data_IF_624942401940
#
_entry.id   IF_624942401940
#
_cell.length_a   1.000
_cell.length_b   1.000
_cell.length_c   1.000
_cell.angle_alpha   90.00
_cell.angle_beta   90.00
_cell.angle_gamma   90.00
#
_symmetry.space_group_name_H-M   'P 1'
#
loop_
_entity.id
_entity.type
_entity.pdbx_description
1 polymer ?
#
# COMPACT_ATOMS: atom_id res chain seq x y z
N UNK A 1 -58.28 -10.24 -74.89
CA UNK A 1 -57.43 -10.20 -73.90
C UNK A 1 -57.80 -10.32 -72.41
N UNK A 2 -58.38 -11.17 -71.71
CA UNK A 2 -58.83 -11.20 -70.59
C UNK A 2 -58.28 -12.44 -70.12
N UNK A 3 -57.46 -12.87 -69.79
CA UNK A 3 -56.62 -14.13 -68.57
C UNK A 3 -55.23 -14.29 -68.41
N UNK A 4 -54.51 -13.17 -68.50
CA UNK A 4 -53.38 -13.25 -67.62
C UNK A 4 -53.47 -12.47 -66.23
N UNK A 5 -54.14 -11.67 -65.57
CA UNK A 5 -53.95 -10.91 -64.46
C UNK A 5 -54.38 -11.64 -63.08
N UNK A 6 -54.83 -13.05 -62.99
CA UNK A 6 -55.38 -13.75 -62.30
C UNK A 6 -54.08 -14.47 -61.28
N UNK A 7 -52.94 -14.55 -62.18
CA UNK A 7 -51.97 -15.39 -61.72
C UNK A 7 -51.00 -14.46 -60.71
N UNK A 8 -50.81 -13.81 -60.96
CA UNK A 8 -49.08 -12.69 -60.23
C UNK A 8 -50.16 -12.15 -58.57
N UNK A 9 -51.48 -12.49 -58.01
CA UNK A 9 -51.47 -12.13 -56.60
C UNK A 9 -51.90 -13.19 -55.99
N UNK A 10 -51.48 -14.35 -56.50
CA UNK A 10 -51.26 -15.70 -55.28
C UNK A 10 -50.13 -16.21 -55.00
N UNK A 11 -49.07 -15.32 -55.80
CA UNK A 11 -47.67 -15.55 -55.31
C UNK A 11 -47.24 -15.24 -54.43
N UNK A 12 -47.63 -13.73 -53.94
CA UNK A 12 -47.16 -12.57 -52.85
C UNK A 12 -47.65 -12.96 -51.62
N UNK A 13 -48.56 -13.70 -51.34
CA UNK A 13 -49.32 -14.09 -49.94
C UNK A 13 -48.58 -15.05 -49.57
N UNK A 14 -47.63 -15.66 -50.24
CA UNK A 14 -46.58 -17.22 -49.58
C UNK A 14 -45.10 -16.58 -49.16
N UNK A 15 -45.04 -15.44 -49.54
CA UNK A 15 -43.84 -15.25 -48.94
C UNK A 15 -43.29 -14.23 -47.79
N UNK A 16 -44.03 -13.55 -47.04
CA UNK A 16 -44.73 -12.74 -45.91
C UNK A 16 -44.97 -13.56 -44.64
N UNK A 17 -44.64 -15.12 -44.57
CA UNK A 17 -44.98 -15.90 -43.42
C UNK A 17 -43.77 -16.81 -42.64
N UNK A 18 -42.45 -16.43 -43.28
CA UNK A 18 -41.45 -17.19 -43.06
C UNK A 18 -40.07 -15.78 -42.25
N UNK A 19 -40.66 -14.63 -41.04
CA UNK A 19 -39.51 -14.30 -40.54
C UNK A 19 -39.63 -15.12 -39.30
N UNK A 20 -39.53 -15.91 -38.67
CA UNK A 20 -39.53 -16.26 -37.53
C UNK A 20 -38.19 -15.71 -37.23
N UNK A 21 -38.65 -14.47 -36.26
CA UNK A 21 -36.94 -14.02 -35.80
C UNK A 21 -36.94 -14.97 -34.54
N UNK A 22 -35.95 -15.61 -34.84
CA UNK A 22 -34.27 -16.15 -33.68
C UNK A 22 -34.51 -15.25 -33.04
N UNK A 23 -35.11 -14.63 -32.20
CA UNK A 23 -34.75 -14.08 -31.00
C UNK A 23 -33.92 -15.16 -29.89
N UNK A 24 -32.63 -15.05 -30.65
CA UNK A 24 -31.44 -15.52 -29.53
C UNK A 24 -31.57 -15.04 -28.60
N UNK A 25 -32.07 -15.66 -27.16
CA UNK A 25 -32.06 -14.82 -25.94
C UNK A 25 -30.68 -15.06 -25.74
N UNK A 26 -29.52 -13.84 -26.02
CA UNK A 26 -28.40 -13.54 -25.44
C UNK A 26 -28.51 -14.55 -24.24
N UNK A 27 -28.16 -15.67 -23.68
CA UNK A 27 -28.18 -16.43 -22.42
C UNK A 27 -26.91 -15.56 -21.57
N UNK A 28 -26.89 -14.91 -20.72
CA UNK A 28 -26.31 -14.02 -19.89
C UNK A 28 -25.71 -15.18 -19.22
N UNK A 29 -24.33 -14.82 -19.46
CA UNK A 29 -23.09 -16.03 -18.95
C UNK A 29 -23.06 -16.24 -17.65
N UNK A 30 -24.03 -17.85 -16.91
CA UNK A 30 -23.76 -17.74 -16.30
C UNK A 30 -22.47 -17.73 -14.97
N UNK A 31 -22.35 -16.70 -14.60
CA UNK A 31 -20.93 -17.05 -13.79
C UNK A 31 -21.02 -18.39 -12.93
N UNK A 32 -20.07 -19.21 -12.94
CA UNK A 32 -19.62 -20.65 -12.25
C UNK A 32 -19.43 -20.14 -10.86
N UNK A 33 -19.05 -20.50 -10.21
CA UNK A 33 -18.52 -21.15 -8.70
C UNK A 33 -16.89 -21.39 -8.97
N UNK A 34 -15.96 -20.78 -8.06
CA UNK A 34 -14.80 -20.99 -8.31
C UNK A 34 -13.30 -20.28 -8.48
N UNK A 35 -12.30 -20.57 -7.91
CA UNK A 35 -11.65 -20.00 -8.12
C UNK A 35 -10.67 -19.16 -9.41
N UNK A 36 -10.32 -18.46 -9.13
CA UNK A 36 -10.25 -17.14 -10.00
C UNK A 36 -8.97 -16.57 -9.65
N UNK A 37 -7.82 -16.55 -10.59
CA UNK A 37 -6.22 -16.01 -10.70
C UNK A 37 -6.14 -14.64 -11.55
N UNK A 38 -5.76 -13.16 -11.03
CA UNK A 38 -5.05 -12.13 -11.81
C UNK A 38 -3.92 -11.56 -11.74
N UNK A 39 -3.11 -11.49 -12.42
CA UNK A 39 -1.52 -10.68 -12.24
C UNK A 39 -1.50 -9.28 -12.51
N UNK A 40 -0.88 -8.52 -11.88
CA UNK A 40 -0.41 -7.28 -12.72
C UNK A 40 0.96 -7.22 -12.39
N UNK A 41 1.99 -6.35 -13.43
CA UNK A 41 3.20 -6.63 -12.96
C UNK A 41 4.51 -5.39 -13.31
N UNK A 42 5.44 -5.72 -12.85
CA UNK A 42 6.39 -4.60 -12.73
C UNK A 42 6.90 -4.29 -14.45
N UNK A 43 6.76 -3.34 -15.44
CA UNK A 43 6.87 -2.61 -16.79
C UNK A 43 6.00 -3.24 -17.18
N UNK A 44 4.39 -3.76 -17.02
CA UNK A 44 2.88 -4.21 -17.60
C UNK A 44 2.94 -2.08 -18.76
N UNK A 45 2.46 -1.56 -17.87
CA UNK A 45 2.11 -0.36 -18.57
C UNK A 45 3.23 -0.01 -19.64
N UNK A 46 4.70 -0.43 -19.70
CA UNK A 46 5.70 -0.11 -20.57
C UNK A 46 5.99 -1.19 -21.93
N UNK A 47 4.92 -2.57 -21.70
CA UNK A 47 4.93 -3.70 -22.86
C UNK A 47 6.07 -4.47 -22.29
N UNK A 48 6.56 -4.53 -20.97
CA UNK A 48 7.25 -5.85 -20.33
C UNK A 48 6.18 -6.54 -20.48
N UNK A 49 6.96 -8.52 -21.09
CA UNK A 49 6.35 -9.27 -20.72
C UNK A 49 6.47 -9.86 -19.61
N UNK A 50 5.24 -10.60 -18.91
CA UNK A 50 4.98 -11.39 -17.62
C UNK A 50 6.55 -12.05 -17.02
N UNK A 51 6.48 -12.99 -17.81
CA UNK A 51 7.95 -13.93 -17.96
C UNK A 51 9.06 -12.69 -17.80
N UNK A 52 9.42 -11.80 -18.09
CA UNK A 52 10.11 -11.07 -18.01
C UNK A 52 10.34 -10.18 -16.03
N UNK A 53 9.45 -9.97 -16.19
CA UNK A 53 8.85 -9.43 -15.08
C UNK A 53 10.28 -9.34 -13.45
N UNK A 54 10.35 -8.89 -13.03
CA UNK A 54 10.73 -9.02 -11.79
C UNK A 54 10.20 -8.68 -10.21
N UNK A 55 8.85 -8.16 -10.53
CA UNK A 55 7.96 -8.07 -9.07
C UNK A 55 7.04 -7.99 -9.95
N UNK A 56 5.60 -8.82 -9.37
CA UNK A 56 4.26 -8.62 -9.53
C UNK A 56 3.06 -9.07 -8.53
N UNK A 57 2.04 -8.59 -8.75
CA UNK A 57 1.01 -8.97 -7.52
C UNK A 57 0.36 -9.89 -8.31
N UNK A 58 -0.21 -11.33 -7.41
CA UNK A 58 -0.80 -12.09 -7.42
C UNK A 58 -2.06 -12.12 -6.73
N UNK A 59 -3.58 -12.22 -7.37
CA UNK A 59 -4.46 -11.82 -6.43
C UNK A 59 -5.53 -12.98 -6.52
N UNK A 60 -5.80 -13.90 -5.89
CA UNK A 60 -6.81 -15.60 -5.51
C UNK A 60 -7.96 -15.02 -5.10
N UNK A 61 -9.32 -15.34 -6.24
CA UNK A 61 -10.45 -15.14 -5.68
C UNK A 61 -11.35 -16.49 -5.71
N UNK A 62 -11.85 -16.77 -4.23
CA UNK A 62 -12.88 -17.71 -4.52
C UNK A 62 -14.47 -16.91 -4.48
N UNK A 63 -15.08 -17.18 -5.63
CA UNK A 63 -16.97 -16.40 -5.86
C UNK A 63 -17.63 -17.74 -6.25
N UNK A 64 -18.78 -17.69 -5.38
CA UNK A 64 -19.85 -18.24 -5.88
C UNK A 64 -20.27 -17.71 -6.91
N UNK A 65 -21.80 -18.85 -7.32
CA UNK A 65 -22.36 -18.44 -8.29
C UNK A 65 -23.29 -17.18 -8.76
N UNK A 66 -23.72 -16.54 -7.63
CA UNK A 66 -24.27 -15.09 -7.14
C UNK A 66 -23.25 -13.92 -7.15
N UNK A 67 -21.80 -14.56 -7.40
CA UNK A 67 -20.71 -13.18 -7.71
C UNK A 67 -20.80 -13.22 -6.20
N UNK A 68 -20.79 -13.42 -4.73
CA UNK A 68 -20.01 -12.88 -3.42
C UNK A 68 -18.74 -13.68 -3.76
N UNK A 69 -18.06 -13.02 -3.39
CA UNK A 69 -17.21 -13.55 -2.86
C UNK A 69 -16.69 -14.44 -1.64
N UNK A 70 -16.16 -15.44 -1.36
CA UNK A 70 -15.68 -16.27 -0.43
C UNK A 70 -14.91 -16.40 0.53
N UNK A 71 -13.59 -16.31 -0.38
CA UNK A 71 -12.19 -15.99 -0.29
C UNK A 71 -11.44 -15.21 -0.75
N UNK A 72 -10.55 -14.34 -0.44
CA UNK A 72 -9.84 -13.44 -1.36
C UNK A 72 -8.49 -13.16 -0.26
N UNK A 73 -6.91 -13.82 -1.55
CA UNK A 73 -5.71 -14.11 -0.96
C UNK A 73 -4.65 -12.81 -2.28
N UNK A 74 -4.08 -12.09 -1.74
CA UNK A 74 -2.97 -11.36 -2.13
C UNK A 74 -1.51 -11.32 -2.06
N UNK A 75 -0.52 -11.02 -2.83
CA UNK A 75 0.54 -11.16 -2.41
C UNK A 75 1.09 -10.40 -3.67
N UNK A 76 2.63 -9.94 -2.88
CA UNK A 76 3.29 -9.35 -3.67
C UNK A 76 4.49 -9.65 -3.94
N UNK A 77 5.15 -10.57 -5.03
CA UNK A 77 5.96 -11.28 -5.44
C UNK A 77 7.58 -10.74 -5.95
N UNK A 78 8.49 -10.44 -5.32
CA UNK A 78 9.18 -10.08 -6.07
C UNK A 78 10.87 -11.17 -6.06
N UNK A 79 11.16 -10.97 -6.92
CA UNK A 79 12.70 -12.05 -7.73
C UNK A 79 13.42 -11.69 -6.78
N UNK A 80 14.21 -12.49 -6.23
CA UNK A 80 15.83 -12.18 -5.41
C UNK A 80 16.16 -13.54 -5.86
N UNK A 81 17.55 -13.24 -6.32
CA UNK A 81 18.67 -14.59 -6.54
C UNK A 81 18.06 -15.71 -7.75
N UNK A 82 16.96 -15.54 -8.73
CA UNK A 82 16.47 -16.32 -9.11
C UNK A 82 15.22 -16.76 -8.34
N UNK A 83 14.48 -16.61 -7.85
CA UNK A 83 13.63 -17.03 -6.58
C UNK A 83 12.53 -16.31 -6.60
N UNK A 84 11.47 -16.71 -6.72
CA UNK A 84 10.37 -16.03 -6.21
C UNK A 84 10.13 -15.61 -4.55
N UNK A 85 9.88 -14.60 -3.86
CA UNK A 85 9.94 -14.28 -2.51
C UNK A 85 8.31 -13.35 -2.40
N UNK A 86 8.11 -13.34 -1.14
CA UNK A 86 6.90 -12.18 -0.42
C UNK A 86 7.04 -11.46 -0.34
N UNK A 87 6.78 -10.36 -0.63
CA UNK A 87 7.22 -9.03 0.50
C UNK A 87 6.42 -8.85 1.70
N UNK A 88 5.17 -9.95 1.95
CA UNK A 88 4.32 -10.49 3.08
C UNK A 88 5.36 -11.42 4.37
N UNK A 89 6.33 -11.35 3.82
CA UNK A 89 7.35 -12.40 4.76
C UNK A 89 8.57 -11.19 5.18
N UNK A 90 7.84 -11.11 6.74
CA UNK A 90 8.33 -10.20 7.92
C UNK A 90 9.61 -10.38 8.63
N UNK A 91 10.66 -10.90 8.33
CA UNK A 91 12.19 -11.54 8.81
C UNK A 91 12.71 -10.00 8.30
N UNK A 92 13.01 -9.37 9.87
CA UNK A 92 13.65 -8.53 9.88
C UNK A 92 15.01 -8.85 10.60
N UNK A 93 16.52 -8.44 10.38
CA UNK A 93 17.20 -8.70 11.36
C UNK A 93 17.83 -6.99 11.29
N UNK A 94 18.21 -6.72 12.85
CA UNK A 94 18.28 -5.06 12.84
C UNK A 94 20.13 -5.08 13.96
N UNK A 95 20.90 -4.83 13.25
CA UNK A 95 21.74 -4.19 14.16
C UNK A 95 22.35 -2.71 14.89
N UNK A 96 22.44 -2.53 16.12
CA UNK A 96 22.40 -1.44 16.62
C UNK A 96 24.04 -1.02 17.00
N UNK A 97 24.20 0.69 16.77
CA UNK A 97 25.42 0.77 17.35
C UNK A 97 25.17 1.81 18.34
N UNK A 98 25.09 1.81 19.38
CA UNK A 98 25.26 3.02 20.26
C UNK A 98 25.99 4.39 20.08
N UNK A 99 27.49 3.56 20.06
CA UNK A 99 28.59 4.43 20.09
C UNK A 99 28.23 5.60 18.49
N UNK A 100 27.49 5.52 18.02
CA UNK A 100 26.73 6.51 16.45
C UNK A 100 26.09 7.47 17.29
N UNK A 101 26.10 8.48 17.15
CA UNK A 101 24.85 9.91 17.23
C UNK A 101 24.44 9.91 15.49
N UNK A 102 23.15 9.92 15.30
CA UNK A 102 22.47 10.15 14.05
C UNK A 102 23.12 11.73 13.73
N UNK A 103 23.32 11.22 12.20
CA UNK A 103 23.49 11.98 11.34
C UNK A 103 22.41 12.65 10.29
N UNK A 104 21.73 14.33 10.25
CA UNK A 104 21.26 13.86 9.03
C UNK A 104 21.23 13.95 7.54
N UNK A 105 20.91 12.96 6.99
CA UNK A 105 21.35 13.15 5.55
C UNK A 105 21.24 13.94 4.47
N UNK A 106 21.77 14.72 3.50
CA UNK A 106 21.39 15.05 2.33
C UNK A 106 20.04 15.24 1.79
N UNK A 107 19.66 15.73 1.02
CA UNK A 107 18.66 16.10 0.29
C UNK A 107 18.72 15.61 -1.12
N UNK A 108 17.47 15.48 -1.26
CA UNK A 108 17.12 15.37 -3.58
C UNK A 108 18.17 14.07 -3.72
N UNK A 109 18.31 14.60 -5.39
CA UNK A 109 18.65 12.88 -5.46
C UNK A 109 20.34 12.38 -5.53
N UNK A 110 20.62 13.18 -4.95
CA UNK A 110 22.45 12.97 -5.08
C UNK A 110 23.07 13.41 -3.23
N UNK A 111 21.83 13.05 -2.74
CA UNK A 111 21.77 13.38 -1.36
C UNK A 111 23.33 12.20 -0.45
N UNK A 112 24.03 12.72 -0.41
CA UNK A 112 24.68 12.06 0.95
C UNK A 112 24.43 11.41 1.91
N UNK A 113 24.63 9.98 2.06
CA UNK A 113 23.73 9.40 3.20
C UNK A 113 24.22 10.36 4.46
N UNK A 114 23.25 10.01 5.46
CA UNK A 114 23.72 10.35 7.00
C UNK A 114 24.57 9.14 7.50
N UNK A 115 24.41 9.69 8.99
CA UNK A 115 25.26 8.71 9.78
C UNK A 115 23.89 7.79 10.38
N UNK A 116 23.91 6.60 10.70
CA UNK A 116 22.53 5.86 11.10
C UNK A 116 23.06 5.08 12.40
N UNK A 117 22.72 4.77 13.23
CA UNK A 117 22.95 3.77 14.33
C UNK A 117 22.45 2.34 14.27
N UNK A 118 21.35 2.46 12.87
CA UNK A 118 20.56 1.38 12.59
C UNK A 118 21.19 0.67 11.17
N UNK A 119 21.58 -0.81 11.52
CA UNK A 119 21.46 -1.19 9.95
C UNK A 119 20.55 -2.20 9.91
N UNK A 120 19.87 -2.12 8.78
CA UNK A 120 18.47 -3.21 9.08
C UNK A 120 18.57 -3.88 7.49
N UNK A 121 18.06 -4.93 8.16
CA UNK A 121 18.37 -5.61 7.12
C UNK A 121 16.42 -6.43 7.01
N UNK A 122 16.03 -6.50 5.60
CA UNK A 122 14.80 -6.74 5.94
C UNK A 122 14.31 -6.47 4.32
N UNK A 123 13.40 -7.40 3.82
CA UNK A 123 12.62 -7.44 2.57
C UNK A 123 11.69 -6.34 2.68
N UNK A 124 11.06 -5.84 3.69
CA UNK A 124 9.53 -5.01 3.59
C UNK A 124 10.03 -4.28 4.54
N UNK A 125 10.13 -2.80 3.94
CA UNK A 125 10.45 -1.38 4.65
C UNK A 125 9.31 -0.49 4.89
N UNK A 126 8.13 -1.37 4.71
CA UNK A 126 6.64 -0.18 4.64
C UNK A 126 6.60 -0.25 6.23
N UNK A 127 6.40 1.18 6.65
CA UNK A 127 5.79 1.31 8.01
C UNK A 127 6.87 0.47 8.96
N UNK A 128 7.81 0.39 8.62
CA UNK A 128 9.22 -0.27 9.62
C UNK A 128 9.28 0.79 11.24
N UNK A 129 9.15 -0.16 12.11
CA UNK A 129 10.37 0.47 13.47
C UNK A 129 10.94 -0.41 13.90
N UNK A 130 12.32 0.14 14.61
CA UNK A 130 12.95 -0.60 15.45
C UNK A 130 13.55 0.13 16.64
N UNK A 131 13.61 -0.80 17.76
CA UNK A 131 13.91 -0.15 18.96
C UNK A 131 14.99 -1.01 19.91
N UNK A 132 15.84 -0.37 20.76
CA UNK A 132 16.75 -1.10 21.43
C UNK A 132 17.09 0.08 22.83
N UNK A 133 17.76 -0.63 23.28
CA UNK A 133 17.93 -0.11 25.02
C UNK A 133 19.28 -0.47 25.45
N UNK A 134 20.54 0.45 25.38
CA UNK A 134 21.90 -0.15 26.05
C UNK A 134 21.59 -0.06 27.56
N UNK A 135 23.41 -0.79 28.06
CA UNK A 135 23.11 -1.22 29.47
C UNK A 135 22.80 0.36 30.59
N UNK A 136 23.39 1.39 29.79
CA UNK A 136 23.17 2.60 30.24
C UNK A 136 21.65 3.06 30.60
N UNK A 137 20.77 2.69 29.57
CA UNK A 137 19.06 3.17 29.87
C UNK A 137 19.28 3.79 28.64
N UNK A 138 20.17 4.13 27.80
CA UNK A 138 20.03 4.84 26.34
C UNK A 138 19.43 4.32 25.65
N UNK A 139 18.22 4.87 25.17
CA UNK A 139 16.95 4.45 24.23
C UNK A 139 17.55 4.92 23.05
N UNK A 140 17.15 4.15 21.90
CA UNK A 140 17.47 4.15 20.21
C UNK A 140 16.31 3.87 19.47
N UNK A 141 15.89 4.24 18.83
CA UNK A 141 14.19 4.17 17.66
C UNK A 141 14.72 4.82 16.75
N UNK A 142 14.24 3.87 15.45
CA UNK A 142 14.52 3.96 14.42
C UNK A 142 12.76 3.68 13.58
N UNK A 143 12.48 4.64 13.15
CA UNK A 143 11.44 4.28 12.32
C UNK A 143 11.92 5.01 10.75
N UNK A 144 11.25 3.75 9.66
CA UNK A 144 11.67 4.04 8.27
C UNK A 144 10.12 4.80 7.90
N UNK A 145 10.72 5.97 7.34
CA UNK A 145 9.37 7.05 6.95
C UNK A 145 8.71 6.05 5.07
N UNK A 146 7.51 5.44 4.96
CA UNK A 146 6.99 4.72 4.11
C UNK A 146 6.82 5.60 2.66
N UNK A 147 6.84 7.17 2.92
CA UNK A 147 6.68 8.02 1.60
C UNK A 147 8.06 8.54 1.22
N UNK A 148 8.64 8.88 2.04
CA UNK A 148 10.03 9.62 1.59
C UNK A 148 11.40 8.29 2.02
N UNK A 149 11.21 7.15 2.40
CA UNK A 149 12.07 6.32 2.61
C UNK A 149 13.37 6.72 3.56
N UNK A 150 13.13 7.58 4.24
CA UNK A 150 14.30 8.12 5.11
C UNK A 150 13.96 7.52 6.52
N UNK A 151 15.47 6.97 7.25
CA UNK A 151 15.10 6.76 8.58
C UNK A 151 15.30 7.61 9.54
N UNK A 152 13.98 7.58 9.98
CA UNK A 152 13.52 8.70 11.17
C UNK A 152 13.98 7.95 12.79
N UNK A 153 15.64 8.52 13.14
CA UNK A 153 15.88 8.27 14.20
C UNK A 153 15.88 8.86 15.42
N UNK A 154 16.15 8.60 16.36
CA UNK A 154 15.76 9.05 17.97
C UNK A 154 16.39 8.51 19.08
N UNK A 155 17.67 9.21 19.47
CA UNK A 155 18.13 8.81 20.62
C UNK A 155 18.30 9.47 22.03
N UNK A 156 17.87 9.28 22.94
CA UNK A 156 17.86 9.58 24.43
C UNK A 156 18.64 8.74 25.17
N UNK A 157 19.45 9.54 25.85
CA UNK A 157 20.23 9.41 27.08
C UNK A 157 19.34 8.82 28.17
N UNK A 158 20.66 8.23 28.69
CA UNK A 158 19.88 7.88 30.48
C UNK A 158 19.36 9.13 31.17
N UNK A 159 19.89 10.43 31.00
CA UNK A 159 19.05 11.59 31.36
C UNK A 159 17.96 12.40 30.91
N UNK A 160 17.23 11.64 30.12
CA UNK A 160 16.63 11.70 29.20
C UNK A 160 15.18 11.93 29.70
N UNK A 161 14.20 13.13 30.24
CA UNK A 161 12.85 13.34 30.53
C UNK A 161 12.36 12.25 29.72
N UNK A 162 12.10 11.27 29.66
CA UNK A 162 10.69 10.72 29.52
C UNK A 162 9.69 10.97 29.53
N UNK A 163 8.86 11.97 30.43
CA UNK A 163 7.77 12.83 30.48
C UNK A 163 7.62 13.76 28.81
N UNK A 164 8.77 14.26 28.31
CA UNK A 164 8.28 14.85 27.16
C UNK A 164 7.56 14.16 26.47
N UNK A 165 7.21 15.42 25.75
CA UNK A 165 5.84 14.72 25.11
C UNK A 165 5.99 14.54 23.38
N UNK A 166 5.58 13.70 23.09
CA UNK A 166 5.73 12.97 21.81
C UNK A 166 5.86 14.20 20.27
N UNK A 167 4.69 15.24 20.73
CA UNK A 167 4.71 16.53 19.78
C UNK A 167 6.10 17.13 19.88
N UNK A 168 7.34 16.89 20.64
CA UNK A 168 8.46 17.38 20.72
C UNK A 168 9.20 16.83 19.60
N UNK A 169 9.06 15.54 19.25
CA UNK A 169 9.80 14.50 18.48
C UNK A 169 9.42 15.11 17.02
N UNK A 170 10.60 16.18 16.67
CA UNK A 170 10.54 16.80 15.51
C UNK A 170 11.67 16.78 15.07
N UNK A 171 11.49 17.27 13.74
CA UNK A 171 13.31 17.81 13.21
C UNK A 171 14.00 19.42 13.52
N UNK A 172 13.40 19.94 13.61
CA UNK A 172 13.64 21.31 13.99
C UNK A 172 13.76 21.12 15.34
N UNK A 173 13.41 20.75 16.59
CA UNK A 173 14.09 20.37 17.88
C UNK A 173 14.96 18.91 17.95
N UNK A 174 15.64 19.24 16.48
CA UNK A 174 16.58 18.20 16.73
C UNK A 174 16.48 16.52 17.39
N UNK A 175 15.14 16.08 17.82
CA UNK A 175 15.26 14.79 18.66
C UNK A 175 14.36 14.20 17.88
N UNK A 176 14.36 14.11 16.66
CA UNK A 176 14.05 12.86 14.95
C UNK A 176 15.11 13.96 14.57
N UNK A 177 16.16 12.88 13.49
CA UNK A 177 16.86 12.99 12.83
C UNK A 177 16.77 12.27 11.76
N UNK A 178 16.35 12.56 10.18
CA UNK A 178 16.37 12.03 9.37
C UNK A 178 17.52 11.14 8.75
N UNK A 179 18.02 10.22 8.81
CA UNK A 179 19.23 9.49 8.58
C UNK A 179 19.45 9.15 7.07
N UNK A 180 19.89 7.72 6.66
CA UNK A 180 20.09 7.56 5.68
C UNK A 180 18.70 7.02 4.53
N UNK A 181 18.75 6.98 3.43
CA UNK A 181 17.41 6.39 2.75
C UNK A 181 17.93 5.09 2.81
N UNK A 182 16.65 4.41 3.28
CA UNK A 182 16.66 2.69 3.34
C UNK A 182 16.36 1.94 1.72
N UNK A 183 16.42 2.95 0.77
CA UNK A 183 16.04 2.67 -0.94
C UNK A 183 16.49 3.70 -1.74
N UNK A 184 16.41 4.14 -2.54
CA UNK A 184 16.78 4.99 -3.59
C UNK A 184 15.18 5.21 -4.40
N UNK A 185 13.81 4.61 -3.91
CA UNK A 185 12.84 4.02 -4.27
C UNK A 185 11.68 5.20 -3.43
N UNK A 186 11.97 5.88 -2.72
CA UNK A 186 10.94 7.06 -1.71
C UNK A 186 10.03 7.25 -2.62
N UNK A 187 8.87 7.60 -2.32
CA UNK A 187 8.04 8.16 -3.53
C UNK A 187 7.98 10.01 -3.36
N UNK A 188 8.93 10.66 -2.38
CA UNK A 188 9.37 11.62 -2.39
C UNK A 188 10.49 11.93 -1.87
N UNK A 189 11.19 12.80 -2.63
CA UNK A 189 12.40 13.49 -1.81
C UNK A 189 11.82 15.12 -1.41
N UNK A 190 12.13 15.24 -0.14
CA UNK A 190 11.83 16.54 0.63
C UNK A 190 12.85 17.32 -0.16
N UNK A 191 12.26 18.52 -0.77
CA UNK A 191 13.38 19.59 -1.22
C UNK A 191 14.12 20.08 0.20
N UNK A 192 13.51 19.75 1.07
CA UNK A 192 14.43 20.34 2.20
C UNK A 192 13.41 19.78 3.47
N UNK A 193 14.31 19.74 4.65
CA UNK A 193 13.67 19.25 6.03
C UNK A 193 12.73 19.93 6.45
N UNK A 194 13.19 21.52 6.34
CA UNK A 194 11.55 22.53 6.68
C UNK A 194 10.36 21.89 6.41
N UNK A 195 10.32 21.06 5.31
CA UNK A 195 8.61 20.87 5.29
C UNK A 195 8.49 19.57 6.26
N UNK A 196 9.31 18.90 7.12
CA UNK A 196 8.51 18.28 8.13
C UNK A 196 8.98 19.19 9.44
N UNK A 197 9.06 20.85 9.84
CA UNK A 197 9.01 21.47 10.71
C UNK A 197 8.14 21.32 11.52
N UNK A 198 8.31 21.32 12.88
CA UNK A 198 6.64 21.27 13.83
C UNK A 198 6.03 20.30 13.31
N UNK A 199 5.93 19.13 12.36
CA UNK A 199 5.89 17.89 12.26
C UNK A 199 6.29 16.56 13.49
N UNK A 200 5.45 16.18 14.06
CA UNK A 200 6.17 15.51 14.70
C UNK A 200 6.01 14.09 14.48
N UNK A 201 7.10 12.79 14.86
CA UNK A 201 7.07 11.87 14.85
C UNK A 201 5.67 10.85 13.96
N UNK A 202 4.43 11.22 14.67
CA UNK A 202 2.76 10.46 14.68
C UNK A 202 2.82 11.68 13.21
N UNK A 203 2.94 12.59 12.88
CA UNK A 203 2.94 13.54 11.57
C UNK A 203 3.65 13.70 10.58
N UNK A 204 4.54 13.42 10.69
CA UNK A 204 5.27 13.36 9.57
C UNK A 204 4.52 13.52 8.07
N UNK A 205 3.50 12.26 8.05
CA UNK A 205 2.77 12.59 6.89
C UNK A 205 1.67 12.69 7.69
N UNK A 206 0.92 13.70 7.29
CA UNK A 206 -0.71 13.91 7.99
C UNK A 206 -1.48 12.81 7.78
N UNK A 207 -1.50 12.07 6.25
CA UNK A 207 -2.47 11.24 6.14
C UNK A 207 -2.02 9.87 6.74
N UNK A 208 -0.88 9.66 7.36
CA UNK A 208 -0.54 8.79 8.22
C UNK A 208 -0.82 8.50 9.39
N UNK A 209 -1.24 9.61 10.81
CA UNK A 209 -1.26 10.08 11.92
C UNK A 209 -2.51 8.96 11.75
N UNK A 210 -3.75 8.98 11.17
CA UNK A 210 -4.67 8.52 11.61
C UNK A 210 -4.88 6.87 12.05
N UNK A 211 -3.84 6.01 10.66
CA UNK A 211 -3.16 4.63 10.93
C UNK A 211 -2.53 4.52 12.14
N UNK A 212 -1.47 5.36 12.40
CA UNK A 212 -0.50 5.14 13.38
C UNK A 212 -1.06 5.49 14.42
N UNK A 213 -2.07 6.43 14.83
CA UNK A 213 -2.84 6.78 16.43
C UNK A 213 -3.62 5.91 16.74
N UNK A 214 -4.45 4.86 15.69
CA UNK A 214 -6.13 3.82 15.99
C UNK A 214 -5.63 2.47 15.64
N UNK A 215 -4.44 2.66 15.18
CA UNK A 215 -3.95 0.88 14.39
C UNK A 215 -2.61 0.59 15.30
N UNK A 216 -2.41 -0.50 15.62
CA UNK A 216 -0.89 -0.71 15.51
C UNK A 216 -0.27 -1.25 16.83
N UNK A 217 0.59 -0.69 16.87
CA UNK A 217 1.57 -0.47 18.07
C UNK A 217 1.20 0.74 19.13
N UNK A 218 1.16 1.53 17.56
CA UNK A 218 1.12 2.85 18.78
C UNK A 218 -0.71 3.81 18.78
N UNK A 219 -1.20 2.19 18.89
CA UNK A 219 -2.80 2.86 19.11
C UNK A 219 -3.10 3.67 20.39
N UNK A 220 -3.59 4.67 20.34
CA UNK A 220 -3.81 5.90 21.25
C UNK A 220 -2.80 6.63 21.94
N UNK A 221 -1.49 6.51 20.94
CA UNK A 221 -0.91 7.86 21.46
C UNK A 221 -0.75 8.46 20.78
N UNK A 222 -0.72 9.69 21.05
CA UNK A 222 -0.77 11.55 20.22
C UNK A 222 0.19 12.12 21.04
N UNK A 223 0.38 13.47 19.82
CA UNK A 223 1.38 14.37 20.63
C UNK A 223 1.30 14.98 22.21
N UNK A 224 0.46 14.91 22.80
CA UNK A 224 0.37 15.07 24.09
C UNK A 224 0.57 13.87 24.98
N UNK A 225 0.85 12.39 24.25
CA UNK A 225 1.25 11.52 25.40
C UNK A 225 2.51 11.24 25.64
N UNK A 226 3.61 11.07 26.85
CA UNK A 226 4.71 11.15 27.06
C UNK A 226 5.76 10.23 25.68
N UNK A 227 6.81 10.69 25.97
CA UNK A 227 8.26 9.94 25.24
C UNK A 227 8.21 7.85 26.06
N UNK A 228 7.68 8.25 27.31
CA UNK A 228 7.59 6.92 27.71
C UNK A 228 6.79 6.26 27.08
N UNK A 229 5.60 6.52 26.97
CA UNK A 229 4.24 5.93 26.75
C UNK A 229 4.38 5.57 24.85
N UNK A 230 5.00 6.22 24.45
CA UNK A 230 5.67 6.02 23.36
C UNK A 230 6.31 5.18 23.03
N UNK A 231 7.62 5.04 23.70
CA UNK A 231 8.83 3.83 24.11
C UNK A 231 8.25 2.83 24.05
N UNK A 232 7.18 2.83 25.81
CA UNK A 232 6.55 1.28 26.26
C UNK A 232 5.73 1.02 25.06
N UNK A 233 5.07 1.88 24.41
CA UNK A 233 4.26 1.51 22.88
C UNK A 233 4.84 0.41 22.07
N UNK A 234 6.27 0.83 21.71
CA UNK A 234 6.84 -0.12 20.94
C UNK A 234 7.65 -0.96 21.71
N UNK A 235 7.17 -1.08 23.21
CA UNK A 235 7.90 -2.78 23.55
C UNK A 235 8.85 -2.38 24.56
N UNK A 236 9.28 -1.57 24.68
CA UNK A 236 10.64 -0.95 26.09
C UNK A 236 10.12 -1.12 27.36
N UNK A 237 10.31 -1.71 28.05
CA UNK A 237 9.63 -2.33 29.39
C UNK A 237 10.73 -0.98 30.49
N UNK A 238 9.75 -0.12 31.38
CA UNK A 238 10.32 0.80 31.86
C UNK A 238 10.36 -0.20 33.78
N UNK A 239 11.60 0.15 34.49
CA UNK A 239 11.28 0.11 36.15
C UNK A 239 11.77 0.94 36.40
N UNK A 240 11.10 1.90 37.64
CA UNK A 240 11.20 2.84 38.50
C UNK A 240 11.48 4.34 37.56
N UNK A 241 11.04 4.08 36.71
CA UNK A 241 10.86 5.41 35.62
C UNK A 241 12.33 5.21 34.49
N UNK A 242 12.87 3.88 34.55
CA UNK A 242 14.59 4.17 33.52
C UNK A 242 13.94 2.68 32.82
N UNK A 243 14.17 3.20 31.79
CA UNK A 243 14.37 1.80 30.50
C UNK A 243 14.96 1.12 30.60
N UNK A 244 14.66 -0.15 30.34
CA UNK A 244 15.49 -1.63 30.72
C UNK A 244 16.12 -1.84 29.51
N UNK A 245 17.24 -2.53 29.60
CA UNK A 245 18.26 -2.80 28.67
C UNK A 245 17.06 -4.09 27.61
N UNK A 246 17.38 -3.91 26.28
CA UNK A 246 17.15 -5.10 25.31
C UNK A 246 17.68 -4.97 23.85
N UNK A 247 17.73 -5.63 23.19
CA UNK A 247 18.52 -5.90 21.89
C UNK A 247 17.80 -5.09 20.99
N UNK A 248 17.73 -5.24 19.86
CA UNK A 248 17.18 -4.56 19.02
C UNK A 248 15.79 -5.65 18.59
N UNK A 249 14.67 -4.91 18.89
CA UNK A 249 13.04 -5.28 18.39
C UNK A 249 13.03 -4.39 16.61
N UNK A 250 12.10 -4.96 16.35
CA UNK A 250 11.33 -4.43 15.48
C UNK A 250 10.20 -5.02 14.90
N UNK A 251 9.31 -4.04 14.13
CA UNK A 251 8.05 -4.71 13.73
C UNK A 251 7.21 -3.52 13.02
N UNK A 252 6.04 -3.50 12.48
CA UNK A 252 5.52 -2.29 12.01
C UNK A 252 4.57 -1.53 12.63
N UNK A 253 4.87 -0.10 12.66
CA UNK A 253 3.92 0.43 13.19
C UNK A 253 2.82 0.90 12.46
N UNK A 254 1.56 0.73 13.21
CA UNK A 254 0.18 1.28 12.28
C UNK A 254 -0.75 -0.05 11.68
N UNK A 255 -0.27 -0.58 10.67
CA UNK A 255 -0.96 -1.44 9.48
C UNK A 255 -0.08 -2.80 9.29
N UNK A 256 0.82 -3.10 10.05
CA UNK A 256 1.46 -4.29 9.80
C UNK A 256 2.30 -4.35 8.83
N UNK A 257 2.80 -3.70 8.03
CA UNK A 257 3.52 -3.27 6.93
C UNK A 257 2.81 -3.92 5.40
N UNK A 258 3.65 -4.59 5.38
CA UNK A 258 2.77 -5.04 3.43
C UNK A 258 1.62 -6.35 3.88
N UNK A 259 2.31 -7.20 4.91
CA UNK A 259 1.40 -8.12 5.63
C UNK A 259 -0.27 -7.19 5.42
N UNK A 260 -0.41 -6.30 7.27
CA UNK A 260 -1.36 -5.79 7.19
C UNK A 260 -2.03 -4.82 6.21
N UNK A 261 -1.62 -4.28 5.14
CA UNK A 261 -2.07 -3.85 4.01
C UNK A 261 -2.90 -5.01 3.10
N UNK A 262 -2.09 -6.05 2.91
CA UNK A 262 -2.63 -6.91 1.98
C UNK A 262 -4.14 -7.51 3.02
N UNK A 263 -4.10 -7.73 3.99
CA UNK A 263 -4.93 -8.85 5.30
C UNK A 263 -6.21 -7.66 5.14
N UNK A 264 -5.68 -6.43 4.90
CA UNK A 264 -7.17 -5.50 4.90
C UNK A 264 -7.45 -5.13 3.83
N UNK A 265 -7.06 -5.41 2.61
CA UNK A 265 -7.63 -5.48 1.18
C UNK A 265 -8.50 -6.57 1.29
N UNK A 266 -7.79 -8.03 1.51
CA UNK A 266 -8.44 -9.41 1.57
C UNK A 266 -10.03 -9.26 2.74
N UNK A 267 -9.83 -8.73 3.68
CA UNK A 267 -10.76 -8.67 4.80
C UNK A 267 -11.74 -7.57 4.02
N UNK A 268 -11.73 -6.55 3.31
CA UNK A 268 -12.56 -5.53 2.84
C UNK A 268 -13.36 -6.34 1.17
N UNK A 269 -12.39 -7.11 0.68
CA UNK A 269 -12.96 -8.03 -0.36
C UNK A 269 -14.05 -9.61 -0.30
N UNK A 270 -13.63 -9.79 1.05
CA UNK A 270 -14.81 -10.89 1.52
C UNK A 270 -15.83 -10.64 1.99
N UNK A 271 -16.81 -11.48 1.57
CA UNK A 271 -18.69 -10.80 1.87
C UNK A 271 -19.44 -10.36 0.66
N UNK A 272 -18.30 -9.04 -0.03
CA UNK A 272 -18.70 -8.62 -1.39
C UNK A 272 -18.92 -9.27 -2.44
N UNK A 273 -19.92 -8.41 -3.13
CA UNK A 273 -20.59 -8.75 -4.66
C UNK A 273 -19.13 -8.70 -5.93
N UNK A 274 -18.49 -9.29 -6.40
CA UNK A 274 -17.81 -8.92 -7.34
C UNK A 274 -18.26 -7.96 -8.24
N UNK A 275 -19.35 -8.25 -9.00
CA UNK A 275 -20.20 -7.43 -9.79
C UNK A 275 -20.47 -6.08 -9.48
N UNK A 276 -20.68 -5.68 -8.01
CA UNK A 276 -20.71 -4.12 -7.28
C UNK A 276 -19.16 -3.82 -7.32
N UNK A 277 -18.34 -4.68 -6.79
CA UNK A 277 -16.83 -3.98 -6.71
C UNK A 277 -15.84 -4.50 -7.66
N UNK A 278 -16.28 -3.90 -8.61
CA UNK A 278 -15.44 -4.24 -9.84
C UNK A 278 -13.49 -3.32 -9.66
N UNK A 279 -13.05 -2.86 -9.32
CA UNK A 279 -11.99 -2.07 -9.07
C UNK A 279 -11.69 -1.54 -7.69
N UNK A 280 -10.65 -1.73 -6.92
CA UNK A 280 -10.40 -1.25 -5.92
C UNK A 280 -9.77 0.13 -5.82
N UNK A 281 -9.78 0.66 -6.88
CA UNK A 281 -9.36 2.05 -6.93
C UNK A 281 -10.78 2.88 -8.16
N UNK A 282 -11.20 3.95 -7.61
CA UNK A 282 -12.66 4.60 -7.39
C UNK A 282 -12.48 5.81 -8.89
N UNK A 283 -12.31 5.19 -9.93
CA UNK A 283 -11.77 5.63 -11.06
C UNK A 283 -12.77 7.11 -11.44
N UNK A 284 -13.70 6.81 -11.19
CA UNK A 284 -14.53 8.12 -11.34
C UNK A 284 -13.96 9.34 -10.83
N UNK A 285 -13.50 9.23 -9.85
CA UNK A 285 -12.59 10.55 -9.13
C UNK A 285 -11.63 10.74 -10.15
N UNK A 286 -11.22 11.69 -10.56
CA UNK A 286 -10.60 12.70 -11.77
C UNK A 286 -8.68 12.42 -11.28
N UNK A 287 -8.44 12.95 -10.36
CA UNK A 287 -7.35 13.17 -9.68
C UNK A 287 -6.54 11.57 -9.85
N UNK A 288 -7.60 10.72 -9.56
CA UNK A 288 -6.87 9.05 -9.57
C UNK A 288 -6.69 8.77 -11.31
N UNK A 289 -7.47 9.07 -12.27
CA UNK A 289 -7.85 9.08 -13.89
C UNK A 289 -6.54 9.24 -14.17
N UNK A 290 -6.02 10.56 -13.48
CA UNK A 290 -5.17 11.36 -14.41
C UNK A 290 -3.38 11.07 -13.61
N UNK A 291 -3.55 10.28 -12.29
CA UNK A 291 -2.69 10.30 -11.92
C UNK A 291 -2.30 8.66 -11.62
N UNK A 292 -2.72 7.85 -12.18
CA UNK A 292 -2.71 6.23 -12.21
C UNK A 292 -0.83 6.37 -12.92
N UNK A 293 -0.76 7.00 -13.93
CA UNK A 293 1.10 6.47 -13.82
C UNK A 293 2.21 7.65 -14.02
N UNK A 294 1.43 8.87 -12.85
CA UNK A 294 2.12 9.86 -12.07
C UNK A 294 2.76 9.88 -11.00
N UNK A 295 4.16 10.11 -10.83
CA UNK A 295 4.69 9.83 -9.32
C UNK A 295 4.03 10.68 -8.05
N UNK A 296 3.45 12.03 -8.58
CA UNK A 296 3.47 12.73 -7.82
C UNK A 296 1.80 12.47 -6.86
N UNK A 297 1.19 11.27 -7.86
CA UNK A 297 -0.14 11.08 -7.19
C UNK A 297 -0.12 10.05 -5.95
N UNK A 298 0.61 9.41 -5.75
CA UNK A 298 1.44 8.35 -4.59
C UNK A 298 2.61 8.97 -4.10
N UNK A 299 2.28 9.89 -3.10
CA UNK A 299 2.85 10.25 -2.81
C UNK A 299 2.92 11.73 -2.04
N UNK A 300 3.69 12.34 -1.62
CA UNK A 300 3.65 13.81 -0.97
C UNK A 300 3.52 14.81 -2.42
N UNK A 301 2.58 16.00 -2.15
CA UNK A 301 2.92 16.81 -3.18
C UNK A 301 4.14 18.17 -3.04
N UNK A 302 5.21 17.97 -4.06
CA UNK A 302 6.06 18.55 -3.87
C UNK A 302 5.90 20.55 -3.86
N UNK A 303 4.40 20.76 -4.13
CA UNK A 303 4.54 21.88 -3.96
C UNK A 303 4.01 22.70 -2.63
N UNK A 304 3.07 21.19 -1.70
CA UNK A 304 2.57 22.25 -0.57
C UNK A 304 3.16 21.01 0.52
N UNK A 305 3.95 19.97 0.31
CA UNK A 305 4.20 19.12 1.14
C UNK A 305 3.22 18.06 1.97
N UNK A 306 2.22 18.56 1.42
CA UNK A 306 1.03 17.46 1.77
C UNK A 306 0.92 16.12 0.93
N UNK A 307 0.84 15.53 2.02
CA UNK A 307 0.46 13.80 1.19
C UNK A 307 -0.83 13.49 0.47
N UNK A 308 -0.44 13.56 -0.80
CA UNK A 308 -1.35 13.07 -1.59
C UNK A 308 -1.61 11.82 -2.53
N UNK A 309 -2.82 11.01 -1.83
CA UNK A 309 -3.50 10.12 -2.47
C UNK A 309 -2.88 8.64 -2.17
N UNK A 310 -2.38 7.76 -1.53
CA UNK A 310 -2.06 7.19 -0.90
C UNK A 310 -3.19 6.61 -0.10
N UNK A 311 -3.65 7.30 0.04
CA UNK A 311 -4.79 7.59 1.02
C UNK A 311 -6.15 7.38 0.20
N UNK A 312 -6.34 8.66 -0.81
CA UNK A 312 -7.25 8.49 -1.79
C UNK A 312 -7.91 7.35 -2.59
N UNK A 313 -6.79 6.55 -2.93
CA UNK A 313 -6.59 5.08 -3.53
C UNK A 313 -7.15 4.25 -2.38
N UNK A 314 -7.14 4.90 -0.75
CA UNK A 314 -7.54 3.73 -0.22
C UNK A 314 -8.43 3.77 0.63
N UNK A 315 -9.35 5.05 0.19
CA UNK A 315 -10.78 5.47 1.13
C UNK A 315 -11.83 4.74 1.23
N UNK A 316 -11.79 3.61 0.83
CA UNK A 316 -12.56 2.17 1.49
C UNK A 316 -11.94 1.49 2.08
N UNK A 317 -11.06 1.45 2.00
CA UNK A 317 -10.01 0.23 2.21
C UNK A 317 -9.53 0.68 3.97
N UNK A 318 -9.67 0.60 4.91
CA UNK A 318 -8.84 1.05 6.09
C UNK A 318 -8.53 0.43 6.68
N UNK A 319 -7.06 0.47 6.87
CA UNK A 319 -5.55 -0.33 7.50
C UNK A 319 -4.74 -0.62 6.02
N UNK A 320 -5.10 -0.22 4.48
CA UNK A 320 -4.07 -0.56 3.57
C UNK A 320 -3.94 1.46 2.56
N UNK A 321 -2.56 1.24 2.94
CA UNK A 321 -1.98 2.45 2.68
C UNK A 321 -1.09 2.13 1.38
N UNK A 322 -1.25 0.80 0.58
CA UNK A 322 -0.71 0.75 -0.78
C UNK A 322 -0.97 1.38 -1.60
N UNK A 323 -0.26 2.21 -2.98
CA UNK A 323 -0.27 2.06 -4.30
C UNK A 323 -2.16 1.84 -4.43
N UNK A 324 -2.43 1.12 -4.75
CA UNK A 324 -3.83 0.37 -4.92
C UNK A 324 -3.91 -0.17 -6.22
N UNK A 325 -3.26 0.88 -7.35
CA UNK A 325 -3.56 0.75 -8.55
C UNK A 325 -2.78 -0.66 -8.94
N UNK A 326 -2.06 -1.11 -9.05
CA UNK A 326 -1.55 -2.12 -9.14
C UNK A 326 -2.23 -3.57 -8.83
N UNK A 327 -2.75 -3.05 -7.33
CA UNK A 327 -3.90 -4.31 -6.56
C UNK A 327 -4.81 -4.37 -7.28
N UNK A 328 -5.43 -3.21 -8.01
CA UNK A 328 -6.53 -3.20 -8.28
C UNK A 328 -6.49 -4.10 -10.06
N UNK A 329 -5.20 -3.68 -10.52
CA UNK A 329 -5.30 -4.53 -12.17
C UNK A 329 -5.14 -6.05 -11.53
N UNK A 330 -4.47 -6.56 -11.00
CA UNK A 330 -4.12 -7.89 -10.65
C UNK A 330 -5.77 -8.58 -10.08
N UNK A 331 -6.52 -7.62 -9.04
CA UNK A 331 -8.01 -7.84 -8.88
C UNK A 331 -8.75 -7.75 -10.28
N UNK A 332 -8.99 -7.09 -11.00
CA UNK A 332 -9.73 -6.71 -12.19
C UNK A 332 -9.22 -7.98 -12.85
N UNK A 333 -8.37 -8.45 -13.39
CA UNK A 333 -7.58 -9.50 -14.01
C UNK A 333 -8.52 -11.07 -13.58
N UNK A 334 -8.06 -11.13 -12.32
CA UNK A 334 -9.27 -12.17 -11.18
C UNK A 334 -10.35 -11.95 -11.56
N UNK A 335 -11.13 -10.94 -11.83
CA UNK A 335 -12.36 -10.89 -12.27
C UNK A 335 -12.79 -11.27 -13.59
N UNK A 336 -12.00 -10.80 -14.92
CA UNK A 336 -11.78 -11.09 -16.17
C UNK A 336 -11.68 -12.80 -16.20
N UNK A 337 -11.32 -13.35 -15.80
CA UNK A 337 -10.96 -14.81 -15.23
C UNK A 337 -12.10 -15.11 -15.36
N UNK A 338 -13.46 -14.83 -14.08
CA UNK A 338 -14.31 -15.18 -13.43
C UNK A 338 -15.63 -14.67 -14.57
N UNK A 339 -15.28 -14.29 -15.85
CA UNK A 339 -16.22 -13.52 -16.42
C UNK A 339 -17.36 -12.49 -15.85
N UNK A 340 -16.99 -11.54 -14.48
CA UNK A 340 -17.34 -10.57 -14.44
C UNK A 340 -17.12 -9.43 -15.37
N UNK A 341 -16.36 -8.90 -15.57
CA UNK A 341 -15.81 -7.65 -16.47
C UNK A 341 -14.98 -8.44 -17.90
N UNK A 342 -14.44 -7.39 -18.71
CA UNK A 342 -13.67 -7.71 -19.68
C UNK A 342 -12.70 -7.17 -19.62
N UNK A 343 -11.92 -7.78 -20.18
CA UNK A 343 -10.48 -7.22 -20.39
C UNK A 343 -9.99 -6.03 -20.87
N UNK A 344 -10.89 -5.31 -21.48
CA UNK A 344 -11.05 -3.55 -21.77
C UNK A 344 -11.47 -2.88 -20.64
N UNK A 345 -12.03 -2.96 -19.46
CA UNK A 345 -12.23 -2.85 -18.40
C UNK A 345 -11.49 -2.74 -17.29
N UNK A 346 -9.95 -3.49 -17.35
CA UNK A 346 -8.84 -3.61 -17.14
C UNK A 346 -7.82 -1.72 -16.96
N UNK A 347 -7.98 -1.27 -16.00
CA UNK A 347 -6.64 -0.61 -15.46
C UNK A 347 -5.22 -0.81 -15.18
N UNK A 348 -4.49 -0.67 -15.76
CA UNK A 348 -3.17 -0.83 -15.80
C UNK A 348 -2.50 -0.15 -14.62
N UNK A 349 -2.37 -0.26 -13.26
CA UNK A 349 -2.08 0.17 -12.55
C UNK A 349 -0.51 0.59 -12.91
N UNK A 350 -0.07 2.11 -12.11
CA UNK A 350 1.22 1.44 -11.79
C UNK A 350 2.09 1.03 -10.85
N UNK A 351 3.37 0.13 -11.28
CA UNK A 351 4.02 -0.42 -10.08
C UNK A 351 5.14 0.23 -9.66
#
# INVERSE_FOLDING_TARGET
MRKVIAGALLLLILLTGLFVSCTSKEETPVLKAGRYVGYSWKGEAKGTPFNEASEYIQTVLEIDQTGKILDAKMWFWVKSDGYWITRQSGAAFVEVDFKIDPVMAGLGNNSEPGKSMFKIHTADMMSFYTVAVDSDGTVAIGIVDPITRYLMEMKFGPEFDFNTKVGMLTVDNALMIPTVLTSSSGFMKPKDFSELDGRSILKIHDNYSHVVNQRGELAGIDDNSSIKDFVAALGVTFIDGRPQRQGATYGYFGIGGWQGNYDSIQSFLIGKNAKEVTSLVNWSIDAFAKGVNNDRQFGIDNVSGATKTAQWSVNGISGATVRMSRESTSYQRALVQAGIITENQVVIGRF
#
